data_IF_099900585095
#
_entry.id   IF_099900585095
#
_cell.length_a   1.000
_cell.length_b   1.000
_cell.length_c   1.000
_cell.angle_alpha   90.00
_cell.angle_beta   90.00
_cell.angle_gamma   90.00
#
_symmetry.space_group_name_H-M   'P 1'
#
loop_
_entity.id
_entity.type
_entity.pdbx_description
1 polymer ?
#
# COMPACT_ATOMS: atom_id res chain seq x y z
N UNK A 1 22.80 4.75 -12.28
CA UNK A 1 22.28 3.75 -12.14
C UNK A 1 20.76 3.76 -13.36
N UNK A 2 21.43 3.33 -14.34
CA UNK A 2 20.44 3.30 -15.86
C UNK A 2 20.18 2.07 -16.22
N UNK A 3 18.82 1.76 -15.65
CA UNK A 3 18.02 0.62 -15.99
C UNK A 3 17.44 0.57 -17.24
N UNK A 4 18.23 -0.46 -18.59
CA UNK A 4 18.10 0.12 -19.86
C UNK A 4 16.16 -0.62 -20.30
N UNK A 5 14.93 0.24 -20.21
CA UNK A 5 14.03 -0.03 -20.53
C UNK A 5 13.00 0.63 -19.55
N UNK A 6 13.32 1.38 -18.80
CA UNK A 6 12.38 2.54 -18.28
C UNK A 6 12.41 3.52 -19.02
N UNK A 7 12.77 4.29 -20.39
CA UNK A 7 12.67 5.20 -20.67
C UNK A 7 11.33 5.69 -20.53
N UNK A 8 9.78 4.98 -20.32
CA UNK A 8 8.39 4.79 -20.84
C UNK A 8 8.09 5.57 -19.14
N UNK A 9 8.87 5.47 -18.54
CA UNK A 9 8.70 6.02 -17.10
C UNK A 9 8.79 7.97 -16.60
N UNK A 10 9.40 8.37 -17.77
CA UNK A 10 9.65 9.69 -18.22
C UNK A 10 8.20 10.45 -18.50
N UNK A 11 7.73 9.50 -19.39
CA UNK A 11 6.03 9.87 -19.40
C UNK A 11 5.50 10.08 -18.45
N UNK A 12 5.33 9.01 -17.31
CA UNK A 12 4.47 9.41 -16.34
C UNK A 12 4.69 10.65 -15.59
N UNK A 13 5.81 11.72 -16.25
CA UNK A 13 6.42 12.68 -15.43
C UNK A 13 5.60 13.87 -16.03
N UNK A 14 5.12 13.65 -17.41
CA UNK A 14 4.11 14.32 -18.16
C UNK A 14 3.20 14.72 -17.52
N UNK A 15 1.87 13.63 -16.84
CA UNK A 15 1.22 13.45 -16.11
C UNK A 15 0.71 14.88 -14.83
N UNK A 16 0.49 15.55 -15.04
CA UNK A 16 -0.11 17.04 -14.13
C UNK A 16 -0.41 16.39 -12.98
N UNK A 17 0.29 17.09 -12.08
CA UNK A 17 0.45 16.53 -10.48
C UNK A 17 -1.29 16.72 -10.13
N UNK A 18 -2.56 17.30 -10.47
CA UNK A 18 -3.77 17.04 -10.33
C UNK A 18 -4.37 16.37 -11.08
N UNK A 19 -3.88 15.02 -12.16
CA UNK A 19 -4.80 14.31 -12.50
C UNK A 19 -4.36 13.39 -11.60
N UNK A 20 -3.06 12.99 -11.28
CA UNK A 20 -2.57 11.58 -10.79
C UNK A 20 -3.09 11.98 -8.88
N UNK A 21 -3.01 13.36 -8.30
CA UNK A 21 -3.59 13.44 -7.10
C UNK A 21 -5.80 12.85 -7.42
N UNK A 22 -6.18 13.36 -8.25
CA UNK A 22 -7.64 13.14 -8.69
C UNK A 22 -7.72 11.61 -8.64
N UNK A 23 -7.36 11.14 -9.79
CA UNK A 23 -7.14 10.00 -9.50
C UNK A 23 -6.90 9.29 -8.26
N UNK A 24 -5.78 9.16 -7.55
CA UNK A 24 -5.22 8.41 -6.25
C UNK A 24 -6.53 8.56 -5.27
N UNK A 25 -7.34 9.94 -5.27
CA UNK A 25 -8.54 10.32 -4.50
C UNK A 25 -9.51 9.67 -4.75
N UNK A 26 -9.65 9.69 -6.19
CA UNK A 26 -11.12 8.48 -6.91
C UNK A 26 -10.24 7.07 -6.58
N UNK A 27 -9.65 6.70 -5.99
CA UNK A 27 -9.37 5.16 -6.03
C UNK A 27 -9.02 4.99 -4.42
N UNK A 28 -8.65 5.89 -3.83
CA UNK A 28 -8.97 5.84 -2.48
C UNK A 28 -10.26 5.72 -1.44
N UNK A 29 -11.23 6.80 -1.96
CA UNK A 29 -12.19 6.67 -2.02
C UNK A 29 -13.04 5.68 -2.38
N UNK A 30 -13.08 4.68 -3.15
CA UNK A 30 -13.51 4.14 -3.88
C UNK A 30 -13.05 2.49 -3.63
N UNK A 31 -11.61 2.51 -2.50
CA UNK A 31 -10.60 1.30 -2.65
C UNK A 31 -11.72 0.03 -1.63
N UNK A 32 -12.64 0.68 -0.64
CA UNK A 32 -13.74 -0.50 -0.27
C UNK A 32 -14.88 -1.11 -0.89
N UNK A 33 -14.90 -0.24 -1.92
CA UNK A 33 -15.99 -0.45 -2.95
C UNK A 33 -15.59 -1.20 -3.69
N UNK A 34 -14.49 -0.95 -4.33
CA UNK A 34 -14.11 -1.91 -5.20
C UNK A 34 -13.26 -3.36 -4.73
N UNK A 35 -12.36 -3.55 -3.52
CA UNK A 35 -12.11 -4.37 -3.09
C UNK A 35 -12.64 -5.15 -2.23
N UNK A 36 -13.84 -4.57 -1.27
CA UNK A 36 -14.68 -4.87 -0.40
C UNK A 36 -13.60 -4.55 0.75
N UNK A 37 -14.29 -4.85 2.28
CA UNK A 37 -13.57 -4.18 3.02
C UNK A 37 -13.59 -5.45 3.94
N UNK A 38 -12.34 -6.20 4.44
CA UNK A 38 -11.96 -6.92 5.52
C UNK A 38 -12.99 -7.18 6.65
N UNK A 39 -14.20 -8.26 6.62
CA UNK A 39 -14.76 -8.18 8.04
C UNK A 39 -14.32 -8.25 9.39
N UNK A 40 -13.22 -9.57 8.76
CA UNK A 40 -12.17 -9.97 9.92
C UNK A 40 -10.67 -9.15 9.59
N UNK A 41 -10.00 -8.87 10.76
CA UNK A 41 -8.73 -8.77 11.16
C UNK A 41 -8.10 -9.92 11.62
N UNK A 42 -6.75 -9.82 10.85
CA UNK A 42 -6.02 -10.82 10.92
C UNK A 42 -5.07 -10.67 11.94
N UNK A 43 -5.13 -11.65 12.79
CA UNK A 43 -4.41 -12.21 14.20
C UNK A 43 -3.24 -12.97 13.65
N UNK A 44 -1.94 -12.61 13.64
CA UNK A 44 -1.04 -13.82 13.70
C UNK A 44 -1.21 -14.67 14.85
N UNK A 45 -0.94 -16.08 14.79
CA UNK A 45 -0.48 -17.00 15.70
C UNK A 45 0.79 -17.09 16.83
N UNK A 46 0.34 -17.07 17.84
CA UNK A 46 2.16 -16.68 18.62
C UNK A 46 2.90 -17.34 17.71
N UNK A 47 2.89 -18.41 17.34
CA UNK A 47 3.88 -18.95 16.44
C UNK A 47 4.48 -18.45 15.53
N UNK A 48 4.07 -17.33 15.02
CA UNK A 48 4.66 -16.65 13.84
C UNK A 48 4.26 -15.00 13.98
N UNK A 49 4.13 -14.20 15.19
CA UNK A 49 4.45 -13.50 16.21
C UNK A 49 5.54 -12.22 15.74
N UNK A 50 6.73 -13.55 15.94
CA UNK A 50 8.21 -12.71 16.24
C UNK A 50 8.73 -12.54 15.18
N UNK A 51 7.95 -12.68 14.10
CA UNK A 51 8.03 -11.97 12.19
C UNK A 51 7.51 -10.73 12.43
N UNK A 52 5.98 -10.40 13.05
CA UNK A 52 6.04 -9.00 13.22
C UNK A 52 6.67 -7.82 14.04
N UNK A 53 7.06 -7.06 13.88
CA UNK A 53 7.74 -5.84 14.47
C UNK A 53 6.68 -5.12 15.02
N UNK A 54 5.24 -5.17 15.12
CA UNK A 54 4.46 -4.33 15.96
C UNK A 54 4.02 -5.25 17.11
N UNK A 55 4.08 -6.42 16.90
CA UNK A 55 3.49 -7.39 17.69
C UNK A 55 5.01 -7.77 18.65
N UNK A 56 5.71 -7.92 18.62
CA UNK A 56 7.03 -7.99 19.22
C UNK A 56 7.38 -6.92 20.24
N UNK A 57 7.19 -5.83 19.55
CA UNK A 57 7.04 -4.38 20.45
C UNK A 57 6.06 -3.93 21.56
N UNK A 58 4.53 -4.87 21.16
CA UNK A 58 3.47 -4.97 22.34
C UNK A 58 3.49 -6.14 23.21
N UNK A 59 4.39 -7.00 23.66
CA UNK A 59 4.08 -7.81 24.51
C UNK A 59 4.56 -7.01 26.02
N UNK A 60 3.51 -7.27 26.79
CA UNK A 60 3.95 -6.61 28.21
C UNK A 60 5.05 -7.20 28.74
N UNK A 61 5.76 -6.47 29.01
CA UNK A 61 7.05 -6.98 29.96
C UNK A 61 6.54 -8.12 31.01
#
# INVERSE_FOLDING_TARGET
AELPGWRWTRSLRLIPRTVRDWLYDRVARNRFRLFGRRSTCFVPDPSTAERFLDLASRAPQ
#
